data_IF_111891549736
#
_entry.id   IF_111891549736
#
_cell.length_a   1.000
_cell.length_b   1.000
_cell.length_c   1.000
_cell.angle_alpha   90.00
_cell.angle_beta   90.00
_cell.angle_gamma   90.00
#
_symmetry.space_group_name_H-M   'P 1'
#
loop_
_entity.id
_entity.type
_entity.pdbx_description
1 polymer ?
#
# COMPACT_ATOMS: atom_id res chain seq x y z
N UNK A 1 -53.69 -35.33 1.10
CA UNK A 1 -52.76 -34.60 1.90
C UNK A 1 -51.45 -34.27 1.79
N UNK A 2 -50.57 -34.89 1.19
CA UNK A 2 -49.13 -34.62 0.80
C UNK A 2 -48.85 -33.32 0.31
N UNK A 3 -49.69 -32.54 -0.74
CA UNK A 3 -49.53 -31.17 -1.44
C UNK A 3 -49.15 -29.94 -0.46
N UNK A 4 -49.73 -30.06 0.76
CA UNK A 4 -49.75 -29.30 1.51
C UNK A 4 -48.61 -29.47 2.69
N UNK A 5 -48.47 -30.52 3.12
CA UNK A 5 -47.49 -30.32 3.92
C UNK A 5 -46.01 -29.96 3.29
N UNK A 6 -46.31 -30.15 1.81
CA UNK A 6 -44.47 -30.10 1.33
C UNK A 6 -44.49 -28.19 0.90
N UNK A 7 -45.68 -27.60 1.05
CA UNK A 7 -45.45 -26.04 0.63
C UNK A 7 -45.32 -25.57 2.04
N UNK A 8 -46.00 -25.84 3.37
CA UNK A 8 -45.78 -25.05 4.49
C UNK A 8 -44.74 -25.44 5.19
N UNK A 9 -44.27 -27.03 5.58
CA UNK A 9 -43.51 -27.70 6.26
C UNK A 9 -41.67 -27.55 5.32
N UNK A 10 -41.58 -27.81 4.27
CA UNK A 10 -40.36 -28.42 3.49
C UNK A 10 -39.50 -26.97 3.39
N UNK A 11 -40.57 -26.10 2.34
CA UNK A 11 -39.98 -24.44 1.63
C UNK A 11 -39.60 -23.53 2.48
N UNK A 12 -40.35 -23.03 4.46
CA UNK A 12 -40.12 -22.69 5.11
C UNK A 12 -38.65 -23.30 6.03
N UNK A 13 -38.84 -24.37 6.08
CA UNK A 13 -37.50 -24.91 6.39
C UNK A 13 -35.69 -24.94 5.16
N UNK A 14 -36.34 -25.25 4.19
CA UNK A 14 -35.50 -24.73 3.50
C UNK A 14 -34.63 -23.34 3.06
N UNK A 15 -35.51 -22.31 3.21
CA UNK A 15 -34.88 -21.72 3.57
C UNK A 15 -34.30 -20.68 4.32
N UNK A 16 -34.63 -21.31 5.95
CA UNK A 16 -34.04 -21.24 6.91
C UNK A 16 -32.69 -21.92 6.96
N UNK A 17 -32.22 -22.93 6.42
CA UNK A 17 -31.21 -23.40 6.18
C UNK A 17 -30.33 -22.94 5.17
N UNK A 18 -30.80 -22.26 3.96
CA UNK A 18 -30.56 -21.36 2.99
C UNK A 18 -30.02 -19.97 3.77
N UNK A 19 -30.56 -19.57 4.61
CA UNK A 19 -30.38 -17.68 5.37
C UNK A 19 -29.28 -18.43 6.26
N UNK A 20 -29.13 -19.78 7.28
CA UNK A 20 -28.05 -20.25 7.67
C UNK A 20 -26.95 -20.10 7.24
N UNK A 21 -27.09 -21.02 5.90
CA UNK A 21 -25.67 -21.05 4.96
C UNK A 21 -25.43 -19.76 4.57
N UNK A 22 -26.16 -18.93 3.88
CA UNK A 22 -25.54 -17.49 3.67
C UNK A 22 -24.76 -17.11 4.72
N UNK A 23 -25.67 -17.11 6.03
CA UNK A 23 -25.13 -15.94 7.12
C UNK A 23 -23.39 -16.90 7.73
N UNK A 24 -24.04 -18.40 7.74
CA UNK A 24 -22.04 -18.86 7.89
C UNK A 24 -20.76 -18.82 6.70
N UNK A 25 -21.46 -18.02 5.34
CA UNK A 25 -20.40 -18.43 4.09
C UNK A 25 -20.02 -16.26 4.43
N UNK A 26 -21.24 -15.83 5.23
CA UNK A 26 -20.60 -14.11 5.32
C UNK A 26 -19.97 -13.81 6.64
N UNK A 27 -19.94 -14.79 7.65
CA UNK A 27 -19.20 -14.84 9.31
C UNK A 27 -17.88 -15.34 8.42
N UNK A 28 -17.41 -15.84 7.48
CA UNK A 28 -16.20 -16.83 6.88
C UNK A 28 -15.32 -15.72 6.07
N UNK A 29 -15.90 -14.89 5.71
CA UNK A 29 -15.85 -14.19 4.89
C UNK A 29 -14.23 -13.20 5.17
N UNK A 30 -13.66 -12.54 5.04
CA UNK A 30 -12.59 -11.46 5.16
C UNK A 30 -13.66 -10.80 6.03
N UNK A 31 -13.92 -10.70 7.32
CA UNK A 31 -14.42 -9.41 7.99
C UNK A 31 -13.60 -8.09 7.88
N UNK A 32 -13.85 -7.28 7.18
CA UNK A 32 -13.60 -6.04 6.70
C UNK A 32 -13.03 -4.98 7.90
N UNK A 33 -13.24 -5.49 9.07
CA UNK A 33 -13.24 -4.58 10.63
C UNK A 33 -12.42 -4.88 11.44
N UNK A 34 -11.92 -6.17 11.76
CA UNK A 34 -10.97 -6.54 12.17
C UNK A 34 -9.65 -6.01 11.79
N UNK A 35 -9.67 -4.80 11.71
CA UNK A 35 -7.88 -4.57 11.63
C UNK A 35 -7.24 -4.79 12.91
N UNK A 36 -6.22 -5.48 12.85
CA UNK A 36 -4.97 -5.40 13.70
C UNK A 36 -4.27 -4.04 13.94
N UNK A 37 -4.27 -4.06 14.83
CA UNK A 37 -2.92 -2.67 15.27
C UNK A 37 -1.95 -2.77 14.38
N UNK A 38 -1.77 -3.84 14.14
CA UNK A 38 -0.07 -4.23 13.38
C UNK A 38 -0.56 -4.13 11.97
N UNK A 39 -1.79 -3.80 11.48
CA UNK A 39 -1.70 -3.88 9.89
C UNK A 39 -2.29 -2.68 9.71
N UNK A 40 -2.67 -1.66 10.31
CA UNK A 40 -3.03 -0.12 10.36
C UNK A 40 -1.62 0.50 10.44
N UNK A 41 -0.72 0.26 11.79
CA UNK A 41 1.02 0.44 11.41
C UNK A 41 1.70 0.33 10.45
N UNK A 42 1.84 -0.84 9.53
CA UNK A 42 2.04 -1.42 8.32
C UNK A 42 1.75 -0.42 6.91
N UNK A 43 0.83 -0.36 7.31
CA UNK A 43 -0.27 0.38 6.12
C UNK A 43 0.05 2.21 5.82
N UNK A 44 0.52 3.22 7.39
CA UNK A 44 1.01 4.43 7.59
C UNK A 44 1.83 4.14 7.10
N UNK A 45 2.87 3.13 7.43
CA UNK A 45 4.42 3.21 7.18
C UNK A 45 4.39 3.02 5.68
N UNK A 46 3.92 2.56 5.10
CA UNK A 46 3.54 2.85 3.30
C UNK A 46 3.34 3.28 3.09
N UNK A 47 2.38 4.04 3.34
CA UNK A 47 1.61 5.18 3.10
C UNK A 47 3.16 6.41 3.22
N UNK A 48 3.21 7.00 4.46
CA UNK A 48 4.17 7.94 4.74
C UNK A 48 6.05 7.79 4.40
N UNK A 49 6.22 6.22 3.98
CA UNK A 49 7.20 6.02 3.30
C UNK A 49 7.43 6.07 1.35
N UNK A 50 5.96 6.00 1.44
CA UNK A 50 5.81 6.21 -0.52
C UNK A 50 5.68 7.84 -0.88
N UNK A 51 5.43 8.20 0.00
CA UNK A 51 5.82 9.79 -0.29
C UNK A 51 6.77 10.14 -0.02
N UNK A 52 7.75 9.90 0.94
CA UNK A 52 9.22 10.26 1.30
C UNK A 52 10.15 9.94 -0.57
N UNK A 53 9.60 8.36 -0.13
CA UNK A 53 10.52 8.01 -1.31
C UNK A 53 10.59 8.57 -2.96
N UNK A 54 9.07 9.21 -3.09
CA UNK A 54 8.49 10.04 -4.51
C UNK A 54 8.75 11.10 -4.51
N UNK A 55 9.18 12.26 -3.57
CA UNK A 55 8.88 13.13 -3.27
C UNK A 55 10.05 14.23 -2.98
N UNK A 56 10.60 15.41 -3.85
CA UNK A 56 11.86 15.76 -3.24
C UNK A 56 11.46 17.15 -4.55
N UNK A 57 12.86 18.11 -4.48
CA UNK A 57 13.14 18.91 -4.69
C UNK A 57 14.86 19.39 -4.91
N UNK A 58 14.56 20.07 -6.02
CA UNK A 58 15.81 20.33 -6.56
C UNK A 58 17.08 20.70 -5.65
N UNK A 59 16.93 21.82 -4.74
CA UNK A 59 17.10 22.57 -3.94
C UNK A 59 17.49 21.54 -2.56
N UNK A 60 17.03 20.39 -2.45
CA UNK A 60 17.01 19.73 -1.22
C UNK A 60 16.66 18.28 -1.53
N UNK A 61 17.32 17.63 -2.90
CA UNK A 61 16.89 16.41 -2.80
C UNK A 61 17.60 15.51 -2.38
N UNK A 62 18.98 15.63 -1.92
CA UNK A 62 20.11 15.00 -1.45
C UNK A 62 19.56 14.57 0.11
N UNK A 63 18.83 15.57 0.86
CA UNK A 63 18.04 15.49 2.06
C UNK A 63 16.98 14.95 2.11
N UNK A 64 16.54 15.34 0.89
CA UNK A 64 14.81 14.60 1.09
C UNK A 64 15.07 13.06 0.80
N UNK A 65 15.31 12.71 -0.16
CA UNK A 65 16.00 11.18 -0.72
C UNK A 65 16.84 10.45 0.34
N UNK A 66 17.93 11.28 1.12
CA UNK A 66 18.49 10.98 2.43
C UNK A 66 17.58 10.35 3.49
N UNK A 67 16.61 10.87 3.80
CA UNK A 67 15.62 10.78 4.96
C UNK A 67 14.53 10.00 4.74
N UNK A 68 14.43 9.72 2.81
CA UNK A 68 13.51 8.32 2.83
C UNK A 68 14.54 7.31 2.62
N UNK A 69 15.83 7.27 2.78
CA UNK A 69 16.49 5.83 2.84
C UNK A 69 16.26 5.14 4.04
N UNK A 70 16.17 6.30 5.11
CA UNK A 70 15.88 5.92 6.41
C UNK A 70 14.83 4.88 7.05
N UNK A 71 14.00 5.13 5.92
CA UNK A 71 12.75 4.24 6.10
C UNK A 71 12.69 3.00 5.29
N UNK A 72 14.01 2.30 4.46
CA UNK A 72 14.43 1.11 3.83
C UNK A 72 15.32 0.44 4.82
N UNK A 73 14.95 -1.19 4.44
CA UNK A 73 15.87 -1.89 4.95
C UNK A 73 16.61 -3.10 3.84
N UNK A 74 17.41 -3.70 3.80
CA UNK A 74 17.70 -4.61 3.24
C UNK A 74 18.56 -4.03 1.86
N UNK A 75 18.55 -5.62 0.65
CA UNK A 75 18.74 -5.49 -0.59
C UNK A 75 18.21 -4.07 -1.22
N UNK A 76 17.00 -3.51 -1.07
CA UNK A 76 16.15 -2.39 -1.57
C UNK A 76 16.95 -1.40 -1.05
N UNK A 77 16.85 -0.78 0.11
CA UNK A 77 17.60 0.05 0.40
C UNK A 77 18.99 0.32 -0.16
N UNK A 78 19.89 -0.50 -0.23
CA UNK A 78 21.12 -0.48 -0.65
C UNK A 78 20.88 -0.36 -2.37
N UNK A 79 19.91 -0.35 -3.12
CA UNK A 79 19.58 -0.38 -4.38
C UNK A 79 19.06 1.14 -4.38
N UNK A 80 18.28 1.91 -4.11
CA UNK A 80 18.19 2.71 -3.47
C UNK A 80 18.59 3.47 -3.34
N UNK A 81 19.30 3.26 -2.29
CA UNK A 81 20.88 4.08 -2.18
C UNK A 81 21.94 4.68 -3.36
N UNK A 82 21.56 3.67 -3.97
CA UNK A 82 23.03 3.44 -5.30
C UNK A 82 21.67 4.20 -6.36
N UNK A 83 21.05 4.09 -6.99
CA UNK A 83 20.07 4.76 -8.10
C UNK A 83 19.58 6.18 -7.52
N UNK A 84 19.32 6.58 -6.39
CA UNK A 84 19.11 7.55 -6.19
C UNK A 84 20.91 8.89 -5.63
N UNK A 85 21.82 8.33 -4.85
CA UNK A 85 22.81 8.85 -5.84
C UNK A 85 23.29 9.24 -6.84
N UNK A 86 23.69 7.86 -7.73
CA UNK A 86 24.17 8.15 -8.91
C UNK A 86 23.15 8.75 -10.30
N UNK A 87 22.42 8.89 -10.25
CA UNK A 87 21.14 9.17 -11.42
C UNK A 87 20.64 9.74 -10.76
N UNK A 88 19.81 9.89 -9.69
CA UNK A 88 18.42 10.89 -9.25
C UNK A 88 18.62 12.43 -8.70
N UNK A 89 19.71 12.44 -8.15
CA UNK A 89 20.37 13.51 -7.32
C UNK A 89 20.86 14.37 -8.41
N UNK A 90 21.75 13.82 -9.36
CA UNK A 90 22.38 14.81 -10.28
C UNK A 90 21.09 15.32 -11.24
N UNK A 91 20.54 14.28 -11.61
CA UNK A 91 19.61 14.67 -12.93
C UNK A 91 18.35 15.46 -11.92
N UNK A 92 17.96 15.31 -11.11
CA UNK A 92 17.35 16.37 -10.47
C UNK A 92 18.08 18.04 -10.17
N UNK A 93 18.79 18.37 -9.94
CA UNK A 93 19.85 19.03 -9.92
C UNK A 93 20.27 19.86 -10.87
N UNK A 94 20.38 18.93 -12.32
CA UNK A 94 20.90 19.56 -13.02
C UNK A 94 19.24 20.28 -14.03
N UNK A 95 18.42 19.23 -14.18
CA UNK A 95 17.26 19.47 -14.88
C UNK A 95 16.29 20.53 -14.12
N UNK A 96 16.37 20.84 -12.96
CA UNK A 96 15.83 21.27 -11.85
C UNK A 96 13.83 20.68 -12.10
N UNK A 97 14.47 19.22 -11.58
CA UNK A 97 13.26 18.64 -11.29
C UNK A 97 12.65 18.42 -10.20
N UNK A 98 11.34 18.92 -9.71
CA UNK A 98 10.51 18.47 -8.89
C UNK A 98 9.90 17.07 -8.70
N UNK A 99 9.81 16.60 -7.92
CA UNK A 99 8.68 15.39 -7.82
C UNK A 99 7.66 15.68 -6.55
N UNK A 100 6.57 15.66 -6.22
CA UNK A 100 5.56 15.77 -5.45
C UNK A 100 4.59 14.34 -5.35
N UNK A 101 4.64 13.39 -4.46
CA UNK A 101 3.72 12.63 -4.65
C UNK A 101 2.57 12.67 -3.45
N UNK A 102 1.24 11.93 -3.32
CA UNK A 102 0.45 11.48 -2.64
C UNK A 102 -0.28 10.15 -2.79
N UNK A 103 -0.48 9.87 -2.03
CA UNK A 103 -1.34 8.75 -1.82
C UNK A 103 -2.97 8.73 -1.60
N UNK A 104 -3.25 8.21 -2.66
CA UNK A 104 -4.82 8.58 -2.85
C UNK A 104 -5.32 7.34 -1.90
N UNK A 105 -4.78 6.05 -1.90
CA UNK A 105 -5.20 5.11 -1.34
C UNK A 105 -4.64 3.77 -0.83
N UNK A 106 -4.25 2.85 0.19
CA UNK A 106 -3.96 1.85 1.03
C UNK A 106 -4.24 0.83 1.52
N UNK A 107 -4.07 -0.08 1.02
CA UNK A 107 -4.66 -1.52 1.71
C UNK A 107 -3.84 -2.62 2.05
N UNK A 108 -3.99 -3.54 3.05
CA UNK A 108 -2.85 -4.67 3.61
C UNK A 108 -3.63 -5.79 2.44
N UNK A 109 -2.78 -6.56 1.74
CA UNK A 109 -3.03 -7.46 1.09
C UNK A 109 -2.32 -8.42 1.46
N UNK A 110 -1.32 -8.41 2.51
CA UNK A 110 -1.23 -9.68 3.45
C UNK A 110 -0.67 -9.01 4.97
N UNK A 111 -0.65 -9.38 5.97
CA UNK A 111 0.24 -8.93 7.24
C UNK A 111 0.28 -10.54 8.12
N UNK A 112 1.47 -9.82 8.45
CA UNK A 112 2.47 -11.30 9.30
C UNK A 112 2.70 -10.57 10.62
N UNK A 113 3.41 -11.70 11.70
CA UNK A 113 3.86 -10.98 12.72
C UNK A 113 5.45 -10.54 11.62
N UNK A 114 5.66 -9.54 11.66
CA UNK A 114 6.78 -8.97 11.57
C UNK A 114 7.33 -8.59 9.69
N UNK A 115 6.08 -9.15 8.99
CA UNK A 115 6.35 -8.60 7.58
C UNK A 115 4.48 -7.95 7.00
N UNK A 116 4.81 -7.45 6.63
CA UNK A 116 3.43 -7.00 5.76
C UNK A 116 3.43 -6.50 4.09
N UNK A 117 2.57 -6.89 3.54
CA UNK A 117 2.51 -6.41 2.04
C UNK A 117 1.28 -5.70 1.62
N UNK A 118 1.68 -4.38 1.80
CA UNK A 118 0.41 -3.34 1.20
C UNK A 118 0.43 -3.15 -0.16
N UNK A 119 -0.55 -2.97 -0.59
CA UNK A 119 -0.98 -2.47 -1.92
C UNK A 119 -0.94 -0.80 -2.14
N UNK A 120 -0.38 0.29 -2.50
CA UNK A 120 -0.32 1.37 -2.41
C UNK A 120 -0.60 1.97 -3.88
N UNK A 121 -1.62 2.93 -3.64
CA UNK A 121 -2.09 3.83 -4.97
C UNK A 121 -1.88 5.41 -4.95
N UNK A 122 -1.12 5.70 -6.21
CA UNK A 122 -0.28 7.05 -5.87
C UNK A 122 -0.27 7.67 -6.75
N UNK A 123 -0.33 8.92 -6.47
CA UNK A 123 -0.41 10.41 -7.72
C UNK A 123 0.99 10.74 -7.38
N UNK A 124 1.36 10.95 -8.53
CA UNK A 124 2.86 12.00 -8.53
C UNK A 124 2.83 13.23 -9.64
N UNK A 125 3.02 14.17 -8.85
CA UNK A 125 3.13 15.62 -10.00
C UNK A 125 4.74 16.08 -10.03
N UNK A 126 4.95 16.06 -11.52
CA UNK A 126 6.58 15.89 -11.58
C UNK A 126 6.71 17.12 -12.40
N UNK A 127 7.49 18.13 -12.14
CA UNK A 127 8.15 19.45 -13.08
C UNK A 127 9.51 19.77 -12.88
N UNK A 128 9.60 19.90 -14.21
CA UNK A 128 11.05 19.87 -14.91
C UNK A 128 11.06 21.55 -14.77
N UNK A 129 12.17 22.46 -14.16
CA UNK A 129 12.86 23.68 -14.20
C UNK A 129 11.25 24.68 -14.25
N UNK A 130 11.37 25.49 -15.05
CA UNK A 130 9.60 25.91 -15.33
C UNK A 130 8.64 25.46 -16.59
N UNK A 131 8.49 24.21 -16.58
CA UNK A 131 7.44 23.51 -17.39
C UNK A 131 6.67 23.38 -16.91
N UNK A 132 5.47 22.48 -17.53
CA UNK A 132 4.63 22.45 -16.97
C UNK A 132 4.39 21.27 -16.36
N UNK A 133 3.32 21.00 -15.10
CA UNK A 133 3.46 19.99 -14.28
C UNK A 133 2.74 18.89 -14.85
N UNK A 134 3.02 17.29 -15.25
CA UNK A 134 3.08 16.29 -15.35
C UNK A 134 2.36 15.43 -14.44
N UNK A 135 1.45 15.14 -14.46
CA UNK A 135 1.12 13.99 -13.16
C UNK A 135 0.79 12.65 -13.75
N UNK A 136 1.19 12.04 -12.94
CA UNK A 136 1.13 10.34 -13.27
C UNK A 136 0.91 9.31 -12.23
N UNK A 137 -0.45 8.37 -12.19
CA UNK A 137 -1.17 7.42 -11.19
C UNK A 137 0.12 6.16 -11.90
N UNK A 138 0.29 5.63 -10.43
CA UNK A 138 0.76 4.22 -10.17
C UNK A 138 -0.30 3.38 -9.35
N UNK A 139 -0.11 2.27 -9.33
CA UNK A 139 -0.17 1.05 -8.11
C UNK A 139 1.34 0.41 -8.01
N UNK A 140 1.59 0.54 -6.41
CA UNK A 140 2.65 -0.05 -5.87
C UNK A 140 2.62 -1.27 -4.96
N UNK A 141 3.06 -2.35 -4.90
CA UNK A 141 3.24 -3.44 -3.57
C UNK A 141 4.22 -2.75 -3.08
N UNK A 142 4.01 -2.62 -1.67
CA UNK A 142 5.00 -2.24 -0.64
C UNK A 142 4.67 -2.71 -0.08
N UNK A 143 6.38 -4.08 0.34
CA UNK A 143 6.70 -4.89 1.11
C UNK A 143 7.44 -4.27 2.06
N UNK A 144 7.17 -4.77 3.39
CA UNK A 144 7.74 -4.19 4.74
C UNK A 144 8.00 -5.26 5.58
N UNK A 145 9.46 -5.28 6.08
CA UNK A 145 9.68 -5.41 7.58
C UNK A 145 9.81 -5.39 9.12
N UNK A 146 9.13 -5.62 9.89
CA UNK A 146 9.56 -4.95 11.17
C UNK A 146 10.90 -5.33 11.13
N UNK A 147 11.71 -3.97 11.67
CA UNK A 147 13.24 -4.39 12.41
C UNK A 147 13.27 -3.27 13.43
N UNK A 148 13.22 -3.89 14.70
CA UNK A 148 13.80 -3.22 15.85
C UNK A 148 12.52 -2.51 16.30
N UNK A 149 11.31 -3.19 15.64
CA UNK A 149 9.87 -2.58 16.44
C UNK A 149 9.37 -1.85 15.10
N UNK A 150 10.09 -1.06 14.03
CA UNK A 150 10.12 -0.07 12.95
C UNK A 150 9.60 -0.79 11.95
N UNK A 151 8.51 -0.60 10.95
CA UNK A 151 8.08 -0.84 9.66
C UNK A 151 9.00 -0.10 8.90
N UNK A 152 9.76 -1.12 8.15
CA UNK A 152 10.08 -0.76 6.91
C UNK A 152 10.41 -1.48 5.49
N UNK A 153 10.74 -0.60 4.62
CA UNK A 153 10.36 -0.87 3.25
C UNK A 153 11.51 -1.63 3.09
N UNK A 154 11.18 -3.78 2.61
CA UNK A 154 12.21 -3.89 1.79
C UNK A 154 12.00 -4.49 0.72
N UNK A 155 10.78 -3.90 -0.28
CA UNK A 155 10.65 -4.41 -1.46
C UNK A 155 9.14 -2.99 -1.88
N UNK A 156 9.81 -2.75 -3.63
CA UNK A 156 8.42 -1.71 -3.87
C UNK A 156 8.64 -1.89 -5.35
N UNK A 157 7.57 -2.79 -5.86
CA UNK A 157 7.12 -3.26 -7.03
C UNK A 157 6.13 -2.54 -7.70
N UNK A 158 6.36 -1.35 -8.96
CA UNK A 158 5.00 -1.33 -9.50
C UNK A 158 3.96 -2.56 -9.89
N UNK A 159 3.06 -2.56 -10.31
CA UNK A 159 2.18 -3.46 -10.49
C UNK A 159 0.71 -2.88 -11.48
#
# INVERSE_FOLDING_TARGET
>A
MTRRVLAYGVLPGLALLLALAAGFLKAQGPSGTDRNPGDVAAIQAAKDATVALLSYRPATVERDLGAARDRLTGGFKDSYTSLTRDVVIPGAQRKQVSAIATVQAAAAVSAEPGRAVVLVFVSQTTTEGSGAPAVTASSVRVTLDQVDGRWLISGFDPV
#
